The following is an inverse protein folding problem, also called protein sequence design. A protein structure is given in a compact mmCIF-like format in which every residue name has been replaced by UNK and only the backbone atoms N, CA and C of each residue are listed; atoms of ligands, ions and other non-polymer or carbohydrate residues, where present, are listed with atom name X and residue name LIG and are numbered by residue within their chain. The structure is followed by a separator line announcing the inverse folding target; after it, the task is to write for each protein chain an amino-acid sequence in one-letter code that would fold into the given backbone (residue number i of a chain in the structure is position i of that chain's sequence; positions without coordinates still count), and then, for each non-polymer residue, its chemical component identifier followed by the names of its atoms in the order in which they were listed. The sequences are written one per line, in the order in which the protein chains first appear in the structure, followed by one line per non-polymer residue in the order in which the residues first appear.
data_IF_796037754969
#
_entry.id   IF_796037754969
#
_cell.length_a   1.000
_cell.length_b   1.000
_cell.length_c   1.000
_cell.angle_alpha   90.00
_cell.angle_beta   90.00
_cell.angle_gamma   90.00
#
_symmetry.space_group_name_H-M   'P 1'
#
loop_
_entity.id
_entity.type
_entity.pdbx_description
1 polymer ?
#
# COMPACT_ATOMS: atom_id res chain seq x y z
N UNK A 1 -9.51 -25.96 9.40
CA UNK A 1 -10.24 -24.33 9.44
C UNK A 1 -11.30 -24.47 8.96
N UNK A 2 -11.93 -24.86 7.28
CA UNK A 2 -13.16 -24.45 6.89
C UNK A 2 -14.29 -24.75 7.66
N UNK A 3 -14.22 -25.79 8.31
CA UNK A 3 -15.75 -26.52 9.20
C UNK A 3 -16.20 -25.78 10.42
N UNK A 4 -15.29 -25.18 11.53
CA UNK A 4 -15.38 -24.29 12.03
C UNK A 4 -15.96 -22.40 11.93
N UNK A 5 -15.73 -22.52 10.61
CA UNK A 5 -16.42 -21.15 10.25
C UNK A 5 -17.64 -21.03 10.02
N UNK A 6 -18.49 -22.89 9.64
CA UNK A 6 -20.12 -22.59 9.36
C UNK A 6 -20.71 -23.30 10.61
N UNK A 7 -19.70 -23.51 11.99
CA UNK A 7 -20.48 -23.34 12.79
C UNK A 7 -20.88 -22.25 14.11
N UNK A 8 -20.58 -21.21 13.80
CA UNK A 8 -20.55 -19.93 14.71
C UNK A 8 -20.92 -18.74 13.68
N UNK A 9 -22.22 -18.25 13.63
CA UNK A 9 -22.81 -17.31 13.53
C UNK A 9 -24.17 -16.89 12.64
N UNK A 10 -25.22 -16.84 13.67
CA UNK A 10 -26.64 -16.30 12.80
C UNK A 10 -26.83 -15.52 11.84
N UNK A 11 -25.52 -14.39 11.36
CA UNK A 11 -25.27 -13.63 11.19
C UNK A 11 -24.74 -13.43 9.55
N UNK A 12 -24.19 -15.20 9.18
CA UNK A 12 -24.27 -14.80 8.16
C UNK A 12 -22.21 -15.04 7.66
N UNK A 13 -21.58 -14.89 6.56
CA UNK A 13 -20.37 -14.46 5.97
C UNK A 13 -20.15 -13.93 4.91
N UNK A 14 -19.33 -13.15 4.94
CA UNK A 14 -19.08 -12.31 3.85
C UNK A 14 -17.49 -12.70 3.17
N UNK A 15 -17.61 -13.21 1.74
CA UNK A 15 -16.03 -13.34 1.44
C UNK A 15 -15.86 -11.92 0.51
N UNK A 16 -14.46 -11.95 0.81
CA UNK A 16 -13.66 -10.70 0.05
C UNK A 16 -12.76 -11.27 -1.44
N UNK A 17 -13.14 -10.75 -2.27
CA UNK A 17 -12.94 -11.09 -3.25
C UNK A 17 -11.91 -10.07 -4.12
N UNK A 18 -10.76 -10.49 -4.92
CA UNK A 18 -9.71 -9.33 -5.37
C UNK A 18 -9.93 -10.00 -6.86
N UNK A 19 -10.42 -9.72 -7.97
CA UNK A 19 -9.82 -9.97 -9.30
C UNK A 19 -10.69 -11.26 -9.70
N UNK A 20 -11.68 -11.61 -8.60
CA UNK A 20 -12.63 -12.89 -8.00
C UNK A 20 -11.68 -13.83 -7.84
N UNK A 21 -10.36 -13.80 -6.89
CA UNK A 21 -9.91 -14.85 -6.00
C UNK A 21 -10.16 -14.42 -4.99
N UNK A 22 -10.45 -14.94 -3.92
CA UNK A 22 -10.84 -15.24 -2.59
C UNK A 22 -9.52 -14.91 -1.71
N UNK A 23 -9.59 -13.63 -1.06
CA UNK A 23 -8.37 -13.37 -0.15
C UNK A 23 -8.72 -13.92 0.98
N UNK A 24 -9.57 -13.29 2.02
CA UNK A 24 -10.62 -13.89 2.97
C UNK A 24 -11.54 -13.69 3.22
N UNK A 25 -12.44 -14.41 4.48
CA UNK A 25 -13.99 -14.70 4.90
C UNK A 25 -14.09 -13.96 6.18
N UNK A 26 -15.00 -13.29 6.53
CA UNK A 26 -14.97 -12.47 7.15
C UNK A 26 -16.67 -12.95 7.93
N UNK A 27 -16.36 -12.40 9.13
CA UNK A 27 -17.94 -13.12 9.62
C UNK A 27 -19.19 -12.17 10.01
N UNK A 28 -20.34 -12.18 9.92
CA UNK A 28 -21.03 -11.20 9.91
C UNK A 28 -21.45 -10.64 7.93
N UNK A 29 -22.19 -9.68 8.12
CA UNK A 29 -22.31 -9.11 6.34
C UNK A 29 -21.76 -7.59 6.98
N UNK A 30 -20.11 -7.73 5.91
CA UNK A 30 -19.27 -6.69 5.85
C UNK A 30 -19.05 -6.05 4.57
N UNK A 31 -20.08 -6.20 3.99
CA UNK A 31 -19.76 -5.93 2.10
C UNK A 31 -20.41 -4.28 2.39
N UNK A 32 -20.45 -3.26 3.43
CA UNK A 32 -20.36 -2.42 3.34
C UNK A 32 -18.98 -1.54 3.78
N UNK A 33 -18.31 -2.19 4.00
CA UNK A 33 -16.88 -1.86 4.74
C UNK A 33 -15.51 -2.42 4.02
N UNK A 34 -15.42 -1.75 2.59
CA UNK A 34 -14.45 -1.39 2.37
C UNK A 34 -13.72 -0.42 1.88
N UNK A 35 -12.62 -0.57 1.85
CA UNK A 35 -11.67 1.30 1.77
C UNK A 35 -10.22 0.59 0.71
N UNK A 36 -9.53 1.45 0.55
CA UNK A 36 -8.52 1.28 -0.23
C UNK A 36 -8.24 2.08 -0.09
N UNK A 37 -7.07 2.45 -0.43
CA UNK A 37 -5.51 3.66 -0.07
C UNK A 37 -4.69 3.98 -1.16
N UNK A 38 -4.87 5.29 -1.76
CA UNK A 38 -3.39 5.37 -2.77
C UNK A 38 -2.34 6.16 -1.79
N UNK A 39 -0.81 6.15 -2.23
CA UNK A 39 -0.29 6.56 -1.26
C UNK A 39 1.35 7.16 -2.70
N UNK A 40 1.62 8.47 -2.25
CA UNK A 40 2.31 8.80 -2.91
C UNK A 40 3.43 8.96 -2.08
N UNK A 41 4.95 8.69 -2.75
CA UNK A 41 6.22 8.24 -2.24
C UNK A 41 7.22 9.25 -2.95
N UNK A 42 7.10 10.45 -1.98
CA UNK A 42 7.59 11.84 -2.53
C UNK A 42 9.29 11.67 -1.87
N UNK A 43 10.56 12.22 -1.97
CA UNK A 43 11.66 12.04 -1.43
C UNK A 43 11.42 12.75 -0.10
N UNK A 44 10.22 14.29 -0.55
CA UNK A 44 10.34 14.78 0.82
C UNK A 44 9.30 14.21 1.50
N UNK A 45 8.10 14.35 0.98
CA UNK A 45 6.68 13.98 1.53
C UNK A 45 6.29 13.05 1.09
N UNK A 46 5.94 11.86 1.89
CA UNK A 46 4.27 11.04 1.53
C UNK A 46 3.05 11.42 1.74
N UNK A 47 2.16 10.99 0.96
CA UNK A 47 1.07 11.69 0.96
C UNK A 47 0.08 10.57 0.69
N UNK A 48 -1.41 10.51 1.35
CA UNK A 48 -1.85 9.09 1.87
C UNK A 48 -3.34 9.15 1.40
N UNK A 49 -4.02 8.98 0.42
CA UNK A 49 -5.19 9.10 0.28
C UNK A 49 -6.42 7.58 0.63
N UNK A 50 -6.88 8.25 1.22
CA UNK A 50 -8.28 7.04 1.89
C UNK A 50 -9.43 7.12 0.97
N UNK A 51 -9.86 5.74 0.24
CA UNK A 51 -11.20 5.61 -0.62
C UNK A 51 -11.66 4.61 -0.01
N UNK A 52 -13.55 5.20 -0.08
CA UNK A 52 -14.25 4.51 0.26
C UNK A 52 -14.76 3.61 -1.04
N UNK A 53 -14.49 2.36 -1.07
CA UNK A 53 -14.45 1.49 -2.28
C UNK A 53 -15.94 1.14 -3.41
N UNK A 54 -16.81 1.20 -2.48
CA UNK A 54 -18.30 1.15 -2.49
C UNK A 54 -19.01 2.50 -3.45
N UNK A 55 -18.43 3.46 -2.01
CA UNK A 55 -19.35 5.17 -2.90
C UNK A 55 -18.45 5.47 -3.66
N UNK A 56 -16.90 4.98 -3.73
CA UNK A 56 -15.85 5.53 -4.28
C UNK A 56 -15.45 7.13 -4.01
N UNK A 57 -15.48 7.21 -3.08
CA UNK A 57 -15.49 8.49 -2.49
C UNK A 57 -14.07 9.21 -1.87
N UNK A 58 -13.46 9.49 -1.43
CA UNK A 58 -12.31 9.89 -0.64
C UNK A 58 -12.88 10.29 0.81
N UNK A 59 -12.40 9.72 1.91
CA UNK A 59 -12.78 9.56 2.99
C UNK A 59 -12.06 10.02 3.98
N UNK A 60 -10.46 10.51 3.60
CA UNK A 60 -9.75 11.08 4.03
C UNK A 60 -8.37 11.26 3.45
N UNK A 61 -7.68 12.15 3.61
CA UNK A 61 -6.26 12.78 3.25
C UNK A 61 -4.95 12.89 4.49
N UNK A 62 -3.86 12.22 4.62
CA UNK A 62 -2.76 12.49 5.25
C UNK A 62 -1.07 12.09 4.71
N UNK A 63 -0.58 13.58 5.31
CA UNK A 63 0.59 13.72 4.61
C UNK A 63 1.99 13.52 5.85
N UNK A 64 2.99 13.09 5.52
CA UNK A 64 3.89 13.18 6.66
C UNK A 64 5.74 13.61 5.81
N UNK A 65 6.35 14.08 6.14
CA UNK A 65 7.71 14.08 5.97
C UNK A 65 8.42 12.53 5.94
N UNK A 66 8.75 12.19 4.64
CA UNK A 66 9.60 10.81 4.54
C UNK A 66 10.36 10.81 5.17
N UNK A 67 10.08 9.69 6.34
CA UNK A 67 11.43 9.78 7.43
C UNK A 67 12.71 9.24 6.99
N UNK A 68 13.01 8.81 5.27
CA UNK A 68 14.29 8.64 5.03
C UNK A 68 15.05 9.93 4.65
N UNK A 69 14.71 11.12 4.89
CA UNK A 69 15.42 12.70 5.01
C UNK A 69 16.70 12.35 5.79
N UNK A 70 16.36 11.92 7.02
CA UNK A 70 17.51 12.01 8.39
C UNK A 70 18.93 10.80 7.65
N UNK A 71 18.64 9.83 6.50
CA UNK A 71 19.51 9.53 6.19
C UNK A 71 19.87 9.52 4.74
N UNK A 72 19.41 10.97 4.07
CA UNK A 72 19.93 11.56 2.86
C UNK A 72 18.80 12.25 2.33
N UNK A 73 19.14 13.51 2.21
CA UNK A 73 18.31 15.32 1.86
C UNK A 73 17.64 14.85 0.38
N UNK A 74 18.42 14.04 -0.47
CA UNK A 74 18.34 13.96 -1.70
C UNK A 74 18.28 12.70 -2.19
N UNK A 75 17.91 12.66 -3.45
CA UNK A 75 18.37 10.96 -4.15
C UNK A 75 19.51 10.60 -3.61
N UNK A 76 20.29 10.83 -4.51
CA UNK A 76 21.63 10.57 -4.31
C UNK A 76 22.53 10.02 -3.23
N UNK A 77 22.00 10.70 -2.14
CA UNK A 77 22.68 10.28 -0.68
C UNK A 77 21.54 8.97 -0.14
N UNK A 78 20.55 8.98 -0.43
CA UNK A 78 19.78 7.87 -0.06
C UNK A 78 20.20 6.37 -0.69
N UNK A 79 20.54 6.93 -1.99
CA UNK A 79 20.99 5.26 -2.90
C UNK A 79 22.53 5.32 -2.15
N UNK A 80 23.58 6.22 -2.07
CA UNK A 80 24.53 5.76 -1.35
C UNK A 80 24.59 4.95 -0.15
N UNK A 81 23.25 5.09 0.35
CA UNK A 81 23.37 4.93 1.98
C UNK A 81 22.68 3.36 1.72
N UNK A 82 22.14 3.22 0.76
CA UNK A 82 21.47 1.81 0.36
C UNK A 82 22.38 1.38 -0.57
N UNK A 83 23.63 1.60 -0.39
CA UNK A 83 24.69 0.71 -1.36
C UNK A 83 25.27 -0.44 -0.49
N UNK A 84 24.87 -0.22 0.97
CA UNK A 84 24.94 -1.38 1.99
C UNK A 84 23.58 -2.05 2.26
N UNK A 85 23.58 -3.32 2.71
CA UNK A 85 22.69 -4.35 3.13
C UNK A 85 21.95 -3.48 4.53
N UNK A 86 22.81 -2.47 5.31
CA UNK A 86 22.15 -2.06 6.36
C UNK A 86 21.51 -0.69 6.23
N UNK A 87 22.11 -0.68 5.17
CA UNK A 87 21.94 0.94 4.89
C UNK A 87 20.55 0.86 3.85
N UNK A 88 20.11 -0.02 3.10
CA UNK A 88 19.02 -0.63 2.52
C UNK A 88 17.85 -1.05 3.42
N UNK A 89 17.89 -1.49 4.12
CA UNK A 89 17.57 -1.79 5.18
C UNK A 89 16.75 -0.86 6.51
N UNK A 90 17.46 -0.38 6.71
CA UNK A 90 17.10 1.36 7.69
C UNK A 90 16.37 1.85 6.74
N UNK A 91 16.76 2.21 5.46
CA UNK A 91 15.96 3.33 4.21
C UNK A 91 14.62 2.45 4.38
N UNK A 92 14.58 1.24 3.96
CA UNK A 92 13.15 0.56 4.01
C UNK A 92 12.32 1.02 4.87
N UNK A 93 12.72 -0.08 6.34
CA UNK A 93 12.51 0.27 7.29
C UNK A 93 11.55 1.42 7.78
N UNK A 94 12.29 2.77 7.43
CA UNK A 94 12.15 4.46 7.81
C UNK A 94 10.46 4.19 6.65
N UNK A 95 10.94 4.09 5.85
CA UNK A 95 9.35 4.13 4.74
C UNK A 95 7.92 3.35 5.13
N UNK A 96 8.21 2.02 6.08
CA UNK A 96 7.50 1.66 6.09
C UNK A 96 6.78 2.24 7.54
N UNK A 97 7.55 2.23 7.95
CA UNK A 97 7.38 3.15 8.97
C UNK A 97 6.09 4.43 9.12
N UNK A 98 7.16 5.38 7.84
CA UNK A 98 6.11 6.56 7.24
C UNK A 98 4.63 6.02 6.77
N UNK A 99 5.02 5.27 5.83
CA UNK A 99 3.28 4.48 5.56
C UNK A 99 2.37 3.95 6.37
N UNK A 100 2.99 3.09 7.84
CA UNK A 100 2.03 2.53 8.75
C UNK A 100 1.69 3.98 9.59
N UNK A 101 2.21 5.07 9.90
CA UNK A 101 1.55 6.43 10.85
C UNK A 101 0.92 6.77 9.90
N UNK A 102 0.59 7.08 8.44
CA UNK A 102 -0.33 7.43 7.64
C UNK A 102 -1.35 6.56 7.07
N UNK A 103 -1.30 5.11 7.55
CA UNK A 103 -2.10 4.34 7.50
C UNK A 103 -2.94 5.03 8.94
N UNK A 104 -2.60 4.54 9.94
CA UNK A 104 -3.34 4.65 11.43
C UNK A 104 -3.77 6.28 11.39
N UNK A 105 -2.93 7.91 10.54
CA UNK A 105 -3.63 8.76 10.60
C UNK A 105 -5.12 8.91 9.79
N UNK A 106 -5.01 8.42 8.60
CA UNK A 106 -6.18 8.01 7.94
C UNK A 106 -7.61 7.17 8.44
N UNK A 107 -7.39 6.44 9.36
CA UNK A 107 -7.55 5.62 10.22
C UNK A 107 -8.42 6.20 11.35
N UNK A 108 -7.55 6.73 12.50
CA UNK A 108 -8.04 8.05 13.55
C UNK A 108 -8.91 9.02 13.16
N UNK A 109 -8.34 9.74 11.77
CA UNK A 109 -9.65 10.82 11.12
C UNK A 109 -10.67 10.49 10.60
N UNK A 110 -11.01 8.89 10.43
CA UNK A 110 -12.30 8.59 9.85
C UNK A 110 -12.68 7.63 10.75
N UNK A 111 -12.29 7.50 11.84
CA UNK A 111 -12.88 6.09 12.61
C UNK A 111 -12.91 4.95 11.75
N UNK A 112 -12.43 4.69 10.57
CA UNK A 112 -12.12 3.22 10.16
C UNK A 112 -11.29 2.72 10.26
N UNK A 113 -11.44 0.87 10.76
CA UNK A 113 -10.36 0.40 11.02
C UNK A 113 -9.34 0.01 10.09
N UNK A 114 -8.09 -0.12 10.06
CA UNK A 114 -7.32 -0.23 8.99
C UNK A 114 -7.29 -1.47 8.46
N UNK A 115 -7.83 -2.34 9.35
CA UNK A 115 -8.37 -3.85 8.65
C UNK A 115 -9.37 -3.85 7.61
N UNK A 116 -9.88 -2.92 7.95
CA UNK A 116 -11.28 -2.37 6.60
C UNK A 116 -10.27 -2.00 5.40
N UNK A 117 -8.92 -1.82 5.22
CA UNK A 117 -8.53 -1.32 3.94
C UNK A 117 -7.54 -2.84 3.57
N UNK A 118 -8.49 -3.06 2.37
CA UNK A 118 -8.53 -3.97 1.69
C UNK A 118 -7.13 -3.94 0.31
N UNK A 119 -6.54 -2.91 -0.43
CA UNK A 119 -6.03 -2.97 -1.40
C UNK A 119 -5.49 -1.00 -0.97
N UNK A 120 -4.08 -1.17 -0.90
CA UNK A 120 -2.95 -0.31 -1.26
C UNK A 120 -2.43 -0.02 -2.73
N UNK A 121 -2.77 0.97 -3.26
CA UNK A 121 -2.36 1.45 -4.92
C UNK A 121 -0.97 2.72 -4.44
N UNK A 122 0.41 2.40 -5.10
CA UNK A 122 1.21 3.44 -4.74
C UNK A 122 1.69 4.05 -5.72
N UNK A 123 2.49 4.89 -5.74
CA UNK A 123 3.54 5.65 -6.99
C UNK A 123 4.50 6.28 -6.13
N UNK A 124 5.45 6.76 -7.08
CA UNK A 124 6.77 7.16 -6.64
C UNK A 124 8.10 7.14 -7.54
N UNK A 125 8.69 7.55 -7.43
CA UNK A 125 9.88 7.42 -8.01
C UNK A 125 10.57 6.37 -8.24
N UNK A 126 11.49 6.13 -9.18
CA UNK A 126 12.14 5.12 -9.08
C UNK A 126 13.10 4.28 -7.79
N UNK A 127 14.03 5.42 -7.70
CA UNK A 127 14.78 5.14 -6.29
C UNK A 127 13.53 5.02 -4.77
N UNK A 128 12.40 5.92 -4.84
CA UNK A 128 11.67 5.43 -3.73
C UNK A 128 11.11 3.76 -3.72
N UNK A 129 10.52 3.63 -5.16
CA UNK A 129 10.07 1.98 -5.57
C UNK A 129 10.85 1.28 -4.87
N UNK A 130 12.42 1.56 -4.93
CA UNK A 130 13.46 0.26 -4.73
C UNK A 130 13.76 0.27 -3.19
N UNK A 131 13.64 1.20 -2.56
CA UNK A 131 13.80 1.41 -1.27
C UNK A 131 12.70 0.70 -0.74
N UNK A 132 11.38 1.24 -1.27
CA UNK A 132 10.22 0.92 -0.33
C UNK A 132 10.08 -1.13 -0.37
N UNK A 133 10.76 -1.50 -1.87
CA UNK A 133 10.46 -3.02 -2.47
C UNK A 133 11.78 -3.78 -1.62
N UNK A 134 12.79 -3.28 -0.99
CA UNK A 134 13.81 -3.81 -0.75
C UNK A 134 14.72 -4.26 -1.66
N UNK A 135 14.60 -3.42 -2.54
CA UNK A 135 15.50 -3.51 -3.93
C UNK A 135 16.42 -2.45 -3.65
N UNK A 136 17.29 -2.78 -3.79
CA UNK A 136 19.16 -2.08 -4.26
C UNK A 136 19.11 -1.02 -4.88
N UNK A 137 19.18 -0.09 -5.13
CA UNK A 137 19.03 1.21 -6.18
C UNK A 137 20.48 1.60 -6.74
N UNK A 138 21.52 0.72 -6.21
CA UNK A 138 23.23 1.65 -6.77
C UNK A 138 23.18 1.34 -8.32
N UNK A 139 22.17 0.78 -8.98
CA UNK A 139 22.53 0.99 -10.45
C UNK A 139 21.79 2.43 -10.23
N UNK A 140 20.36 3.03 -10.41
CA UNK A 140 20.08 3.89 -11.12
C UNK A 140 21.23 5.31 -10.24
N UNK A 141 22.35 5.07 -9.34
CA UNK A 141 23.53 6.33 -9.30
C UNK A 141 24.91 6.23 -10.26
N UNK A 142 24.66 4.66 -11.19
CA UNK A 142 25.77 4.98 -12.00
C UNK A 142 25.40 4.85 -13.76
N UNK A 143 25.71 4.86 -14.58
CA UNK A 143 25.19 5.23 -15.92
C UNK A 143 25.50 3.48 -16.15
N UNK A 144 24.72 2.82 -16.85
CA UNK A 144 23.39 3.56 -17.78
C UNK A 144 22.06 3.60 -17.05
N UNK A 145 22.34 3.97 -15.83
CA UNK A 145 20.74 4.32 -14.40
C UNK A 145 19.58 3.49 -14.88
N UNK A 146 20.05 1.97 -14.98
CA UNK A 146 19.20 0.80 -14.82
C UNK A 146 18.36 1.02 -13.64
N UNK A 147 17.23 0.68 -14.01
CA UNK A 147 16.27 0.29 -12.76
C UNK A 147 16.38 -1.45 -12.66
N UNK A 148 16.38 -1.84 -11.45
CA UNK A 148 16.27 -3.17 -11.20
C UNK A 148 14.49 -3.95 -12.06
N UNK A 149 13.05 -3.13 -11.55
CA UNK A 149 12.26 -3.39 -12.13
C UNK A 149 11.76 -2.00 -12.74
N UNK A 150 10.93 -2.46 -14.12
CA UNK A 150 9.90 -1.06 -14.50
C UNK A 150 8.45 -1.47 -15.17
N UNK A 151 8.27 -2.62 -14.20
CA UNK A 151 6.56 -3.15 -14.70
C UNK A 151 6.48 -2.77 -12.68
N UNK A 152 4.91 -2.96 -12.54
CA UNK A 152 3.98 -3.12 -11.71
C UNK A 152 4.28 -4.08 -11.07
N UNK A 153 4.63 -4.10 -9.93
CA UNK A 153 4.59 -4.92 -8.80
C UNK A 153 3.83 -4.75 -7.60
N UNK A 154 3.38 -6.10 -7.48
CA UNK A 154 2.50 -6.80 -6.31
C UNK A 154 2.42 -7.56 -5.54
N UNK A 155 2.42 -7.77 -4.51
CA UNK A 155 2.35 -7.65 -3.56
C UNK A 155 1.49 -8.05 -1.97
N UNK A 156 1.93 -8.67 -0.60
CA UNK A 156 0.97 -8.64 0.39
C UNK A 156 1.13 -7.27 1.07
N UNK A 157 0.34 -7.01 1.98
CA UNK A 157 0.48 -5.84 2.93
C UNK A 157 1.46 -7.23 4.45
N UNK A 158 0.91 -8.00 4.29
CA UNK A 158 1.63 -9.30 5.66
C UNK A 158 3.64 -9.08 4.70
N UNK A 159 3.96 -9.06 3.66
CA UNK A 159 5.23 -9.37 2.83
C UNK A 159 6.13 -8.04 3.08
N UNK A 160 5.34 -6.97 3.48
CA UNK A 160 5.93 -5.60 3.64
C UNK A 160 5.95 -4.53 4.82
N UNK A 161 5.23 -5.83 5.75
CA UNK A 161 5.09 -5.21 7.56
C UNK A 161 3.84 -3.79 7.29
N UNK A 162 2.78 -4.05 6.26
CA UNK A 162 2.02 -2.60 6.35
C UNK A 162 1.04 -2.96 6.56
N UNK A 163 0.60 -1.89 8.00
CA UNK A 163 -0.90 -2.16 8.71
C UNK A 163 -2.27 -1.96 8.17
N UNK A 164 -2.55 -2.75 7.25
CA UNK A 164 -3.81 -2.73 6.59
C UNK A 164 -4.39 -4.05 6.75
N UNK A 165 -5.18 -4.52 6.19
CA UNK A 165 -5.78 -5.83 5.88
C UNK A 165 -4.86 -6.87 6.08
N UNK A 166 -4.36 -8.01 6.94
CA UNK A 166 -3.05 -8.56 6.55
C UNK A 166 -3.33 -9.64 5.04
N UNK A 167 -4.65 -9.85 4.88
CA UNK A 167 -4.65 -10.35 3.24
C UNK A 167 -4.82 -9.23 2.19
N UNK A 168 -4.52 -8.18 2.80
CA UNK A 168 -4.56 -7.13 1.75
C UNK A 168 -3.42 -7.06 0.62
N UNK A 169 -4.13 -6.76 -0.84
CA UNK A 169 -2.96 -6.43 -1.47
C UNK A 169 -2.15 -4.80 -1.88
N UNK A 170 -0.73 -4.79 -1.84
CA UNK A 170 0.13 -4.36 -2.03
C UNK A 170 0.54 -3.97 -3.66
N UNK A 171 0.06 -2.39 -4.16
CA UNK A 171 0.41 -2.41 -5.52
C UNK A 171 1.75 -1.46 -5.96
N UNK A 172 2.56 -1.43 -6.18
CA UNK A 172 3.22 -0.26 -6.61
C UNK A 172 3.41 -0.24 -8.31
N UNK A 173 2.78 1.03 -8.79
CA UNK A 173 2.56 1.22 -10.03
C UNK A 173 4.02 1.62 -10.66
N UNK A 174 3.89 0.93 -11.97
CA UNK A 174 5.61 1.80 -12.78
C UNK A 174 5.49 3.14 -13.23
N UNK A 175 6.49 3.91 -13.25
CA UNK A 175 6.84 5.32 -13.50
C UNK A 175 6.18 5.68 -14.77
N UNK A 176 4.98 6.28 -14.94
CA UNK A 176 4.51 6.82 -15.70
C UNK A 176 3.84 8.40 -15.51
N UNK A 177 5.22 8.73 -15.15
CA UNK A 177 4.98 10.85 -14.65
C UNK A 177 4.66 10.85 -12.95
N UNK A 178 4.71 11.86 -12.70
CA UNK A 178 4.95 12.06 -11.47
C UNK A 178 3.35 12.87 -10.80
N UNK A 179 2.48 12.18 -11.34
CA UNK A 179 0.84 12.67 -10.85
C UNK A 179 0.71 11.58 -10.19
N UNK A 180 0.18 11.64 -8.84
CA UNK A 180 -1.07 11.28 -8.19
C UNK A 180 -2.19 11.64 -8.52
N UNK A 181 -3.14 10.85 -9.46
CA UNK A 181 -3.97 11.24 -10.88
C UNK A 181 -4.75 10.30 -11.18
N UNK A 182 -5.96 10.59 -11.59
CA UNK A 182 -6.89 9.86 -12.34
C UNK A 182 -6.21 8.69 -12.24
N UNK A 183 -5.46 8.07 -12.83
CA UNK A 183 -4.58 7.25 -13.06
C UNK A 183 -4.44 6.48 -11.56
N UNK A 184 -3.77 6.93 -11.18
CA UNK A 184 -3.50 6.38 -9.74
C UNK A 184 -4.80 5.78 -8.99
N UNK A 185 -5.47 6.72 -8.74
CA UNK A 185 -6.95 6.60 -8.01
C UNK A 185 -8.04 5.88 -9.21
N UNK A 186 -7.74 5.69 -10.52
CA UNK A 186 -8.36 4.63 -11.71
C UNK A 186 -8.21 3.69 -11.34
N UNK A 187 -6.79 3.19 -10.67
CA UNK A 187 -6.17 1.75 -10.65
C UNK A 187 -6.67 1.28 -9.13
N UNK A 188 -6.70 1.77 -8.69
CA UNK A 188 -7.40 1.73 -7.27
C UNK A 188 -8.53 1.58 -7.21
N UNK A 189 -9.41 1.92 -8.56
CA UNK A 189 -10.87 1.64 -8.83
C UNK A 189 -11.09 0.69 -9.64
N UNK A 190 -10.14 0.35 -10.44
CA UNK A 190 -9.64 -1.00 -11.17
C UNK A 190 -9.89 -1.96 -10.91
N UNK A 191 -8.46 -1.99 -9.90
CA UNK A 191 -8.26 -2.97 -8.92
C UNK A 191 -10.17 -3.45 -8.25
N UNK A 192 -10.67 -4.69 -8.62
CA UNK A 192 -11.67 -4.82 -8.06
C UNK A 192 -11.81 -6.12 -6.75
N UNK A 193 -11.66 -5.03 -5.73
CA UNK A 193 -12.06 -5.68 -4.82
C UNK A 193 -13.63 -5.48 -4.28
N UNK A 194 -14.42 -6.97 -4.22
CA UNK A 194 -15.38 -7.06 -4.08
C UNK A 194 -15.95 -7.91 -3.06
N UNK A 195 -16.90 -7.50 -2.07
CA UNK A 195 -17.36 -8.16 -0.38
C UNK A 195 -18.36 -9.02 -1.17
N UNK A 196 -18.53 -10.02 -0.80
CA UNK A 196 -20.26 -10.29 -1.23
C UNK A 196 -20.52 -11.57 -0.13
N UNK A 197 -21.90 -11.20 0.62
CA UNK A 197 -22.24 -11.96 1.12
C UNK A 197 -22.11 -13.37 0.99
N UNK A 198 -22.54 -14.39 1.58
CA UNK A 198 -22.86 -15.65 1.74
C UNK A 198 -23.58 -15.93 2.92
N UNK A 199 -24.75 -16.42 2.40
CA UNK A 199 -26.10 -16.87 3.31
C UNK A 199 -25.72 -18.63 3.11
#
# INVERSE_FOLDING_TARGET
MLPFFFNQRENGITAVLENGRLMTLEAGDTSHEMYGLAVDIGTTTVAAYLYNLNSREQAAVASALNAQISEGADVMSRIATASTADGLELLHRKIISTINNLVESTSNNTGVSSKQIYSMVMVGNTPMQHLFLRLSPASLGRSPFTAVTKSIVKTSARELDININPAGSVTFLPLIGCFIGADTTGWLRGSIVKKKPVY
#
